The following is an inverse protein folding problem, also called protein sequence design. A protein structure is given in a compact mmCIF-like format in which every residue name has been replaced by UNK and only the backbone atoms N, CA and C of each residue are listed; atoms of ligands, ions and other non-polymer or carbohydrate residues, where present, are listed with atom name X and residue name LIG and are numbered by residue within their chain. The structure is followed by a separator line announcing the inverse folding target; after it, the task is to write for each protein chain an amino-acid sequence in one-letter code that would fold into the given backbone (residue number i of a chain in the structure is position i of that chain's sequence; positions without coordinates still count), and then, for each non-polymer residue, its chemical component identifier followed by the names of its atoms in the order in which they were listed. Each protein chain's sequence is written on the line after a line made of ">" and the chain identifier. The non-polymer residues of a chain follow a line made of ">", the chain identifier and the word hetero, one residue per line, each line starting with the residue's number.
data_IF_337260906140
#
_entry.id   IF_337260906140
#
_cell.length_a   1.000
_cell.length_b   1.000
_cell.length_c   1.000
_cell.angle_alpha   90.00
_cell.angle_beta   90.00
_cell.angle_gamma   90.00
#
_symmetry.space_group_name_H-M   'P 1'
#
loop_
_entity.id
_entity.type
_entity.pdbx_description
1 polymer ?
#
# COMPACT_ATOMS: atom_id res chain seq x y z
N UNK A 1 34.42 23.13 22.40
CA UNK A 1 34.22 22.22 23.43
C UNK A 1 32.81 23.00 23.85
N UNK A 2 31.54 22.81 23.62
CA UNK A 2 30.52 22.94 24.22
C UNK A 2 30.16 22.91 25.99
N UNK A 3 30.39 24.05 26.62
CA UNK A 3 30.58 24.12 27.72
C UNK A 3 29.15 23.58 28.46
N UNK A 4 28.71 22.35 29.10
CA UNK A 4 28.16 22.40 29.94
C UNK A 4 27.80 22.22 31.60
N UNK A 5 26.74 23.19 31.56
CA UNK A 5 26.45 23.20 33.08
C UNK A 5 25.48 22.33 33.79
N UNK A 6 26.53 22.05 35.16
CA UNK A 6 25.46 21.12 36.24
C UNK A 6 24.09 22.11 36.29
N UNK A 7 23.17 20.68 36.69
CA UNK A 7 22.22 21.07 37.39
C UNK A 7 21.60 20.03 38.54
N UNK A 8 21.46 20.41 39.49
CA UNK A 8 21.07 19.18 40.49
C UNK A 8 19.36 19.41 40.63
N UNK A 9 18.41 18.45 40.15
CA UNK A 9 17.11 18.48 40.55
C UNK A 9 16.78 17.23 41.32
N UNK A 10 15.76 17.15 41.71
CA UNK A 10 15.12 15.63 42.54
C UNK A 10 14.22 15.48 40.84
N UNK A 11 14.16 13.85 41.39
CA UNK A 11 13.16 13.01 40.41
C UNK A 11 12.54 12.10 41.21
N UNK A 12 11.22 11.78 41.35
CA UNK A 12 10.52 10.81 41.67
C UNK A 12 11.63 9.53 41.51
N UNK A 13 11.28 8.27 42.43
CA UNK A 13 12.09 7.24 42.48
C UNK A 13 11.88 6.34 41.64
N UNK A 14 10.67 6.18 41.18
CA UNK A 14 9.94 5.40 39.76
C UNK A 14 10.32 5.61 38.48
N UNK A 15 10.50 7.06 38.31
CA UNK A 15 11.05 7.69 37.10
C UNK A 15 12.49 7.56 37.27
N UNK A 16 12.99 7.61 38.25
CA UNK A 16 14.90 7.84 37.97
C UNK A 16 15.16 6.20 37.72
N UNK A 17 14.24 5.31 38.05
CA UNK A 17 14.61 3.46 38.20
C UNK A 17 13.88 3.42 36.52
N UNK A 18 13.27 4.44 35.89
CA UNK A 18 12.83 4.16 34.41
C UNK A 18 14.13 4.99 33.37
N UNK A 19 14.24 5.76 33.72
CA UNK A 19 15.97 6.42 33.24
C UNK A 19 17.09 5.67 33.21
N UNK A 20 16.98 4.99 34.39
CA UNK A 20 18.71 4.19 34.72
C UNK A 20 17.77 2.72 33.67
N UNK A 21 16.95 2.03 33.38
CA UNK A 21 16.50 1.24 32.81
C UNK A 21 16.92 1.27 31.32
N UNK A 22 16.30 2.66 30.95
CA UNK A 22 16.55 2.71 29.45
C UNK A 22 17.93 3.54 29.20
N UNK A 23 18.50 4.25 29.95
CA UNK A 23 20.33 4.45 29.64
C UNK A 23 20.91 2.77 29.70
N UNK A 24 20.54 1.52 30.30
CA UNK A 24 21.07 0.51 29.92
C UNK A 24 20.71 0.07 28.54
N UNK A 25 19.71 0.36 27.98
CA UNK A 25 18.54 -0.38 26.84
C UNK A 25 19.50 -0.01 25.71
N UNK A 26 19.51 1.49 25.80
CA UNK A 26 19.81 2.58 24.49
C UNK A 26 21.29 2.83 24.79
N UNK A 27 22.17 2.34 25.49
CA UNK A 27 23.31 2.48 25.89
C UNK A 27 23.70 4.24 25.93
N UNK A 28 23.34 4.79 26.55
CA UNK A 28 23.96 6.09 26.50
C UNK A 28 23.20 6.47 27.72
N UNK A 29 24.26 7.59 28.22
CA UNK A 29 24.23 8.43 29.82
C UNK A 29 22.59 9.01 29.94
N UNK A 30 22.69 8.63 31.42
CA UNK A 30 21.45 9.10 32.01
C UNK A 30 20.88 10.62 31.63
N UNK A 31 22.01 11.76 31.68
CA UNK A 31 22.07 12.74 31.46
C UNK A 31 21.80 12.97 29.69
N UNK A 32 22.11 12.43 28.69
CA UNK A 32 21.99 12.01 27.89
C UNK A 32 20.52 11.98 27.40
N UNK A 33 19.85 11.10 27.96
CA UNK A 33 18.50 10.96 27.90
C UNK A 33 17.67 11.82 28.76
N UNK A 34 18.48 12.49 29.80
CA UNK A 34 17.50 13.69 30.40
C UNK A 34 17.47 14.85 29.62
N UNK A 35 18.72 15.11 29.09
CA UNK A 35 19.44 16.30 28.21
C UNK A 35 17.94 16.51 26.97
N UNK A 36 18.33 15.00 26.22
CA UNK A 36 17.41 14.71 24.88
C UNK A 36 15.71 14.88 25.53
N UNK A 37 15.29 14.48 26.59
CA UNK A 37 13.71 14.72 26.55
C UNK A 37 13.58 16.42 27.14
N UNK A 38 13.97 16.79 27.87
CA UNK A 38 13.87 18.79 27.92
C UNK A 38 14.05 19.02 26.59
N UNK A 39 15.38 18.88 26.00
CA UNK A 39 14.95 19.56 24.76
C UNK A 39 13.72 19.65 24.08
N UNK A 40 13.44 18.14 23.78
CA UNK A 40 12.26 17.66 23.08
C UNK A 40 11.37 18.32 23.44
N UNK A 41 10.98 18.09 25.23
CA UNK A 41 9.69 19.29 25.73
C UNK A 41 9.56 20.88 25.28
N UNK A 42 11.03 20.67 25.24
CA UNK A 42 10.80 23.06 25.06
C UNK A 42 10.81 22.82 23.46
N UNK A 43 11.25 22.04 22.73
CA UNK A 43 11.11 22.30 21.42
C UNK A 43 9.64 22.88 20.86
N UNK A 44 8.38 22.32 21.60
CA UNK A 44 6.93 22.13 21.30
C UNK A 44 6.63 21.20 20.02
N UNK A 45 7.03 21.32 19.35
CA UNK A 45 7.34 20.91 18.04
C UNK A 45 7.09 19.35 17.67
N UNK A 46 7.81 18.67 18.48
CA UNK A 46 8.17 17.11 17.80
C UNK A 46 6.57 16.83 17.92
N UNK A 47 5.66 16.22 18.90
CA UNK A 47 4.50 16.21 19.19
C UNK A 47 3.46 16.81 18.30
N UNK A 48 3.45 17.61 17.65
CA UNK A 48 2.54 18.42 16.60
C UNK A 48 3.30 17.91 14.99
N UNK A 49 4.39 17.94 15.14
CA UNK A 49 5.02 17.22 13.53
C UNK A 49 4.49 15.93 13.20
N UNK A 50 4.97 14.88 15.27
CA UNK A 50 4.68 13.50 14.55
C UNK A 50 3.12 13.48 14.36
N UNK A 51 2.43 14.06 15.12
CA UNK A 51 0.55 14.25 14.68
C UNK A 51 0.25 14.92 13.07
N UNK A 52 1.04 15.83 12.56
CA UNK A 52 0.88 16.07 10.82
C UNK A 52 1.61 14.68 10.39
N UNK A 53 2.62 14.70 10.54
CA UNK A 53 3.00 13.48 9.56
C UNK A 53 2.16 11.66 10.09
N UNK A 54 1.63 11.78 10.80
CA UNK A 54 0.78 10.67 10.87
C UNK A 54 -0.70 11.17 10.13
N UNK A 55 -1.10 12.10 10.17
CA UNK A 55 -2.28 12.62 9.46
C UNK A 55 -2.04 12.67 7.86
N UNK A 56 -1.00 12.86 7.22
CA UNK A 56 -0.82 12.97 6.41
C UNK A 56 -0.52 11.33 5.37
N UNK A 57 0.09 10.73 6.69
CA UNK A 57 0.31 9.39 5.83
C UNK A 57 -1.23 8.84 6.04
N UNK A 58 -2.01 8.93 6.89
CA UNK A 58 -3.79 8.58 7.14
C UNK A 58 -4.23 8.69 5.60
N UNK A 59 -4.17 10.20 5.05
CA UNK A 59 -5.10 10.55 4.27
C UNK A 59 -3.92 9.77 2.91
N UNK A 60 -3.31 9.99 2.72
CA UNK A 60 -2.28 8.92 1.52
C UNK A 60 -3.14 7.38 1.60
N UNK A 61 -3.13 6.89 2.88
CA UNK A 61 -3.91 5.25 3.27
C UNK A 61 -5.14 5.51 2.26
N UNK A 62 -6.06 6.48 2.92
CA UNK A 62 -7.91 6.94 2.61
C UNK A 62 -7.54 7.05 0.78
N UNK A 63 -6.78 7.68 0.66
CA UNK A 63 -6.58 7.95 -1.08
C UNK A 63 -6.80 6.40 -1.75
N UNK A 64 -5.21 5.84 -0.96
CA UNK A 64 -4.62 4.54 -2.13
C UNK A 64 -6.18 3.65 -1.72
N UNK A 65 -6.86 3.71 -0.41
CA UNK A 65 -8.23 2.90 -0.43
C UNK A 65 -9.22 3.21 -1.10
N UNK A 66 -9.32 4.20 -1.64
CA UNK A 66 -10.51 4.95 -2.83
C UNK A 66 -10.44 4.66 -4.20
N UNK A 67 -9.09 4.59 -4.39
CA UNK A 67 -8.65 4.02 -5.86
C UNK A 67 -9.00 2.71 -5.56
N UNK A 68 -8.37 1.79 -4.97
CA UNK A 68 -8.30 0.20 -4.91
C UNK A 68 -9.99 0.15 -4.98
N UNK A 69 -11.11 0.58 -4.43
CA UNK A 69 -12.59 0.73 -4.63
C UNK A 69 -12.91 0.96 -5.77
N UNK A 70 -12.33 1.89 -6.62
CA UNK A 70 -12.70 2.05 -7.94
C UNK A 70 -12.15 0.97 -9.11
N UNK A 71 -10.85 0.57 -8.72
CA UNK A 71 -10.32 -0.46 -9.16
C UNK A 71 -10.95 -1.69 -9.29
N UNK A 72 -11.86 -2.11 -7.94
CA UNK A 72 -12.68 -3.05 -8.21
C UNK A 72 -14.20 -3.46 -8.38
N UNK A 73 -14.62 -2.16 -8.38
CA UNK A 73 -15.81 -1.85 -9.01
C UNK A 73 -15.47 -1.99 -10.54
N UNK A 74 -14.42 -1.60 -11.41
CA UNK A 74 -14.35 -1.41 -12.56
C UNK A 74 -14.43 -3.21 -12.91
N UNK A 75 -13.39 -3.88 -12.25
CA UNK A 75 -13.00 -5.16 -12.42
C UNK A 75 -14.52 -6.13 -12.12
N UNK A 76 -15.39 -5.84 -11.28
CA UNK A 76 -16.95 -6.31 -10.86
C UNK A 76 -17.23 -5.91 -12.32
N UNK A 77 -17.37 -5.02 -12.57
CA UNK A 77 -18.56 -4.77 -14.12
C UNK A 77 -17.67 -5.63 -15.44
N UNK A 78 -16.00 -5.29 -15.24
CA UNK A 78 -15.70 -5.85 -16.51
C UNK A 78 -16.03 -7.18 -16.36
N UNK A 79 -16.01 -8.45 -15.61
CA UNK A 79 -16.36 -9.67 -15.06
C UNK A 79 -17.81 -9.74 -15.46
N UNK A 80 -18.64 -8.70 -15.08
CA UNK A 80 -20.07 -9.16 -14.82
C UNK A 80 -20.21 -9.02 -16.66
N UNK A 81 -19.86 -8.35 -17.38
CA UNK A 81 -19.88 -8.21 -19.02
C UNK A 81 -18.99 -9.47 -19.80
N UNK A 82 -18.20 -10.16 -18.97
CA UNK A 82 -17.87 -11.46 -19.60
C UNK A 82 -18.34 -12.15 -19.60
N UNK A 83 -18.86 -12.78 -18.27
CA UNK A 83 -20.02 -13.66 -17.92
C UNK A 83 -21.15 -13.78 -18.93
N UNK A 84 -21.81 -12.40 -19.18
CA UNK A 84 -22.91 -11.85 -19.49
C UNK A 84 -22.84 -12.52 -21.23
N UNK A 85 -21.66 -12.03 -21.77
CA UNK A 85 -21.28 -12.48 -23.30
C UNK A 85 -20.92 -13.74 -23.00
N UNK A 86 -20.37 -14.65 -22.46
CA UNK A 86 -20.12 -16.18 -22.48
C UNK A 86 -21.36 -16.52 -22.27
N UNK A 87 -22.12 -16.00 -21.52
CA UNK A 87 -23.65 -16.92 -20.87
C UNK A 87 -24.22 -17.03 -22.56
N UNK A 88 -24.35 -15.67 -23.50
CA UNK A 88 -24.99 -15.13 -24.70
C UNK A 88 -24.44 -15.91 -25.86
N UNK A 89 -23.25 -16.17 -25.54
CA UNK A 89 -22.26 -16.55 -26.90
C UNK A 89 -21.94 -18.41 -27.19
N UNK A 90 -21.57 -18.29 -25.94
CA UNK A 90 -21.89 -19.74 -25.89
C UNK A 90 -23.04 -21.15 -26.38
N UNK A 91 -22.49 -21.86 -27.56
CA UNK A 91 -23.77 -22.70 -27.84
C UNK A 91 -24.13 -23.76 -27.18
N UNK A 92 -25.54 -24.49 -26.64
CA UNK A 92 -25.31 -25.42 -26.21
C UNK A 92 -24.91 -26.70 -26.69
N UNK A 93 -23.75 -27.51 -26.01
CA UNK A 93 -23.16 -28.67 -26.52
C UNK A 93 -24.40 -29.88 -26.08
N UNK A 94 -24.06 -30.88 -27.18
CA UNK A 94 -24.95 -32.16 -27.28
C UNK A 94 -24.31 -33.00 -25.82
N UNK A 95 -25.48 -33.74 -25.20
CA UNK A 95 -25.11 -34.34 -24.11
C UNK A 95 -23.96 -35.47 -24.44
N UNK A 96 -23.42 -35.97 -25.58
CA UNK A 96 -22.29 -36.77 -25.80
C UNK A 96 -20.99 -35.79 -25.80
N UNK A 97 -20.87 -34.49 -25.91
CA UNK A 97 -19.74 -33.87 -25.74
C UNK A 97 -19.79 -32.73 -24.28
N UNK A 98 -20.27 -33.54 -23.70
CA UNK A 98 -20.47 -32.34 -22.51
C UNK A 98 -19.26 -32.68 -21.54
N UNK A 99 -18.94 -34.02 -21.37
CA UNK A 99 -17.68 -34.99 -20.74
C UNK A 99 -16.45 -34.31 -21.57
N UNK A 100 -16.61 -34.61 -22.43
CA UNK A 100 -15.34 -33.97 -22.80
C UNK A 100 -15.22 -32.69 -23.07
N UNK A 101 -15.77 -31.64 -22.96
CA UNK A 101 -15.78 -30.17 -23.29
C UNK A 101 -14.95 -29.98 -21.18
N UNK A 102 -15.80 -30.58 -20.40
CA UNK A 102 -15.63 -30.03 -19.31
C UNK A 102 -14.24 -31.01 -18.87
N UNK A 103 -13.33 -31.45 -19.61
CA UNK A 103 -12.22 -32.05 -18.81
C UNK A 103 -11.37 -31.23 -20.14
N UNK A 104 -11.52 -30.89 -21.08
CA UNK A 104 -10.83 -29.84 -21.61
C UNK A 104 -10.81 -28.41 -21.38
N UNK A 105 -12.35 -28.09 -20.60
CA UNK A 105 -12.29 -26.92 -20.17
C UNK A 105 -11.25 -26.89 -19.09
N UNK A 106 -11.01 -27.64 -17.74
CA UNK A 106 -10.66 -27.87 -16.74
C UNK A 106 -9.04 -27.92 -17.01
N UNK A 107 -8.67 -28.87 -17.98
CA UNK A 107 -7.07 -29.10 -18.22
C UNK A 107 -6.32 -27.19 -19.10
N UNK A 108 -7.60 -26.57 -19.70
CA UNK A 108 -7.43 -25.01 -19.64
C UNK A 108 -6.84 -24.32 -18.48
N UNK A 109 -7.94 -24.07 -18.08
CA UNK A 109 -8.12 -23.74 -16.73
C UNK A 109 -7.04 -23.89 -15.76
N UNK A 110 -6.63 -24.90 -15.72
CA UNK A 110 -5.22 -25.40 -14.91
C UNK A 110 -4.17 -24.82 -15.19
N UNK A 111 -4.30 -24.74 -16.56
CA UNK A 111 -2.43 -23.86 -17.72
C UNK A 111 -2.88 -22.73 -17.61
N UNK A 112 -3.81 -21.86 -17.47
CA UNK A 112 -4.51 -20.18 -16.73
C UNK A 112 -4.04 -20.53 -15.40
N UNK A 113 -4.38 -20.91 -14.47
CA UNK A 113 -3.84 -20.90 -13.33
C UNK A 113 -2.51 -20.96 -12.82
N UNK A 114 -1.66 -21.66 -13.47
CA UNK A 114 -0.02 -22.06 -13.95
C UNK A 114 0.39 -20.76 -14.31
N UNK A 115 0.31 -20.09 -15.44
CA UNK A 115 0.80 -18.89 -16.20
C UNK A 115 0.45 -17.57 -15.30
N UNK A 116 -0.75 -17.41 -14.65
CA UNK A 116 -1.19 -16.46 -13.83
C UNK A 116 -0.28 -16.44 -12.80
N UNK A 117 -0.42 -17.92 -11.91
CA UNK A 117 0.69 -18.07 -10.82
C UNK A 117 2.32 -17.49 -11.42
N UNK A 118 2.80 -17.91 -12.36
CA UNK A 118 4.10 -17.50 -12.37
C UNK A 118 4.11 -16.01 -12.60
N UNK A 119 3.09 -15.48 -13.63
CA UNK A 119 2.87 -13.97 -13.96
C UNK A 119 3.14 -13.15 -12.03
N UNK A 120 2.31 -13.58 -11.46
CA UNK A 120 1.99 -12.92 -9.97
C UNK A 120 3.34 -13.03 -8.91
N UNK A 121 4.13 -14.65 -9.29
CA UNK A 121 5.17 -14.66 -8.52
C UNK A 121 6.28 -13.59 -9.12
N UNK A 122 6.70 -13.12 -10.20
CA UNK A 122 7.31 -12.60 -11.46
C UNK A 122 7.21 -10.88 -10.62
N UNK A 123 6.06 -10.64 -10.29
CA UNK A 123 5.63 -9.31 -9.40
C UNK A 123 5.23 -8.10 -11.05
N UNK A 124 5.06 -8.53 -11.96
CA UNK A 124 4.45 -7.97 -13.65
C UNK A 124 3.45 -7.95 -13.35
N UNK A 125 3.03 -6.37 -12.78
CA UNK A 125 1.71 -5.87 -12.70
C UNK A 125 1.09 -5.67 -13.79
N UNK A 126 0.20 -6.85 -14.68
CA UNK A 126 -0.60 -6.17 -15.88
C UNK A 126 -1.40 -4.55 -15.51
N UNK A 127 -1.92 -4.52 -14.21
CA UNK A 127 -2.85 -3.82 -14.25
C UNK A 127 -1.94 -2.30 -14.20
N UNK A 128 -0.47 -2.34 -14.16
CA UNK A 128 0.24 -1.16 -14.35
C UNK A 128 0.68 -0.43 -15.29
N UNK A 129 0.55 -1.75 -16.36
CA UNK A 129 1.19 -1.60 -17.75
C UNK A 129 -0.15 -1.22 -18.35
N UNK A 130 -1.16 -1.36 -17.89
CA UNK A 130 -2.61 -1.61 -18.82
C UNK A 130 -3.02 0.29 -18.74
N UNK A 131 -2.74 1.10 -17.44
CA UNK A 131 -2.97 2.18 -16.51
C UNK A 131 -2.03 3.38 -17.10
N UNK A 132 -0.50 2.44 -17.79
CA UNK A 132 0.41 3.51 -18.64
C UNK A 132 -0.11 3.51 -19.86
N UNK A 133 -0.47 2.34 -20.47
CA UNK A 133 -0.78 2.91 -21.92
C UNK A 133 -2.30 3.48 -22.11
N UNK A 134 -3.15 3.39 -21.02
CA UNK A 134 -4.14 4.14 -21.11
C UNK A 134 -4.05 5.65 -20.61
N UNK A 135 -3.05 6.05 -19.66
CA UNK A 135 -2.76 7.35 -19.66
C UNK A 135 -2.22 8.03 -20.69
N UNK A 136 -1.20 7.35 -21.71
CA UNK A 136 -0.68 7.44 -22.73
C UNK A 136 -1.64 7.86 -23.34
N UNK A 137 -2.41 6.87 -24.00
CA UNK A 137 -3.47 7.30 -24.90
C UNK A 137 -4.34 8.49 -24.74
N UNK A 138 -4.59 8.67 -23.29
CA UNK A 138 -4.95 10.15 -23.27
C UNK A 138 -4.63 11.19 -23.53
N UNK A 139 -3.20 11.04 -22.74
CA UNK A 139 -2.73 12.61 -23.37
C UNK A 139 -2.23 12.44 -24.75
N UNK A 140 -2.22 11.71 -25.39
CA UNK A 140 -1.98 11.46 -26.90
C UNK A 140 -3.76 11.93 -27.84
N UNK A 141 -4.45 11.95 -27.07
CA UNK A 141 -5.92 12.39 -27.72
C UNK A 141 -6.62 13.91 -26.94
N UNK A 142 -5.37 14.26 -26.02
CA UNK A 142 -4.98 15.90 -25.23
C UNK A 142 -4.32 16.77 -26.10
N UNK A 143 -3.47 15.72 -26.66
CA UNK A 143 -2.06 16.75 -27.51
C UNK A 143 -2.23 16.70 -28.85
N UNK A 144 -3.56 16.88 -29.43
CA UNK A 144 -4.33 16.72 -30.78
C UNK A 144 -4.47 18.26 -30.87
N UNK A 145 -3.48 19.45 -31.22
CA UNK A 145 -4.26 20.57 -31.69
C UNK A 145 -5.60 20.32 -32.74
N UNK A 146 -6.69 21.02 -32.67
CA UNK A 146 -7.72 21.02 -33.39
C UNK A 146 -7.31 21.93 -34.66
N UNK A 147 -6.73 20.82 -35.48
CA UNK A 147 -6.16 21.75 -36.85
C UNK A 147 -7.54 22.36 -37.57
N UNK A 148 -7.81 23.18 -37.39
CA UNK A 148 -8.85 24.15 -38.24
C UNK A 148 -8.47 24.14 -40.10
#
# INVERSE_FOLDING_TARGET
>A
MTARTRMNVYFDPELLKQVEALSLRRQVSKSAIVEAAVASFLSGDTSDRLEAAMSRRLDKIGRQIGTLDEDLAVLGETLSLFVHFWLTMTPPLPDSAKQSARIKGNERFEGFMQNLGRRLATGDRFLKELSRDMDSLHDSLRARPESC
#
